data_IF_715934991981
#
_entry.id   IF_715934991981
#
_cell.length_a   1.000
_cell.length_b   1.000
_cell.length_c   1.000
_cell.angle_alpha   90.00
_cell.angle_beta   90.00
_cell.angle_gamma   90.00
#
_symmetry.space_group_name_H-M   'P 1'
#
loop_
_entity.id
_entity.type
_entity.pdbx_description
1 polymer ?
#
# COMPACT_ATOMS: atom_id res chain seq x y z
N UNK A 1 4.06 -15.30 -13.84
CA UNK A 1 3.31 -13.53 -13.50
C UNK A 1 4.27 -12.43 -12.94
N UNK A 2 4.33 -11.94 -13.81
CA UNK A 2 4.89 -10.68 -12.65
C UNK A 2 3.68 -9.82 -12.40
N UNK A 3 3.11 -9.76 -11.41
CA UNK A 3 2.10 -8.46 -10.48
C UNK A 3 2.75 -7.27 -10.34
N UNK A 4 3.04 -6.56 -10.74
CA UNK A 4 3.35 -5.08 -10.98
C UNK A 4 2.95 -4.51 -9.70
N UNK A 5 3.86 -4.66 -8.01
CA UNK A 5 2.79 -4.15 -7.15
C UNK A 5 3.71 -2.76 -7.17
N UNK A 6 4.32 -1.96 -8.21
CA UNK A 6 4.33 -0.31 -8.32
C UNK A 6 3.32 0.08 -8.37
N UNK A 7 2.90 1.43 -7.95
CA UNK A 7 1.76 2.09 -8.25
C UNK A 7 1.38 3.11 -7.19
N UNK A 8 0.83 3.85 -7.35
CA UNK A 8 -0.04 4.42 -6.40
C UNK A 8 -1.20 4.30 -6.13
N UNK A 9 -1.26 4.28 -4.77
CA UNK A 9 -2.29 4.16 -3.94
C UNK A 9 -3.22 5.18 -3.18
N UNK A 10 -5.03 5.29 -3.10
CA UNK A 10 -5.24 6.43 -2.18
C UNK A 10 -5.37 5.46 -0.82
N UNK A 11 -5.44 6.72 -0.46
CA UNK A 11 -5.23 6.92 1.68
C UNK A 11 -6.78 6.09 2.26
N UNK A 12 -7.51 5.63 1.82
CA UNK A 12 -8.48 5.43 2.49
C UNK A 12 -9.26 6.40 3.05
N UNK A 13 -10.32 6.33 4.46
CA UNK A 13 -11.37 7.05 4.36
C UNK A 13 -10.87 8.93 4.38
N UNK A 14 -11.43 9.29 3.51
CA UNK A 14 -11.15 10.84 3.48
C UNK A 14 -9.44 11.27 2.54
N UNK A 15 -8.91 9.96 2.03
CA UNK A 15 -7.65 10.64 1.28
C UNK A 15 -6.68 11.34 2.16
N UNK A 16 -6.49 10.74 3.70
CA UNK A 16 -5.60 11.37 4.75
C UNK A 16 -3.94 10.48 4.43
N UNK A 17 -4.18 9.70 3.85
CA UNK A 17 -2.96 8.65 3.66
C UNK A 17 -2.87 8.54 1.71
N UNK A 18 -1.29 8.14 1.18
CA UNK A 18 -1.45 7.68 0.03
C UNK A 18 0.17 6.83 -0.02
N UNK A 19 -0.01 6.02 -0.36
CA UNK A 19 1.10 5.01 -0.93
C UNK A 19 2.11 5.07 -2.19
N UNK A 20 2.93 5.42 -2.13
CA UNK A 20 3.53 5.14 -3.75
C UNK A 20 4.52 4.57 -3.72
N UNK A 21 4.58 3.10 -4.62
CA UNK A 21 5.57 2.15 -4.56
C UNK A 21 6.18 2.52 -5.94
N UNK A 22 7.44 3.35 -5.91
CA UNK A 22 8.69 3.10 -6.87
C UNK A 22 9.33 2.28 -7.49
N UNK A 23 9.73 1.54 -6.67
CA UNK A 23 10.79 0.03 -6.73
C UNK A 23 9.85 -1.28 -5.78
N UNK A 24 10.00 -2.13 -6.76
CA UNK A 24 9.01 -3.95 -6.25
C UNK A 24 10.51 -4.50 -6.83
N UNK A 25 10.97 -5.38 -6.12
CA UNK A 25 11.66 -6.30 -6.21
C UNK A 25 11.27 -7.77 -6.23
N UNK A 26 10.13 -8.56 -6.80
CA UNK A 26 9.44 -10.03 -6.06
C UNK A 26 10.30 -11.30 -5.95
N UNK A 27 11.47 -10.85 -6.53
CA UNK A 27 12.63 -12.73 -6.43
C UNK A 27 12.91 -12.25 -4.36
N UNK A 28 12.86 -11.21 -4.03
CA UNK A 28 13.48 -11.11 -2.61
C UNK A 28 12.29 -10.30 -1.98
N UNK A 29 11.69 -10.62 -2.08
CA UNK A 29 10.12 -9.56 -1.37
C UNK A 29 10.27 -8.25 -0.70
N UNK A 30 11.13 -7.38 -1.67
CA UNK A 30 11.18 -5.85 -1.10
C UNK A 30 10.68 -4.98 -1.78
N UNK A 31 10.08 -3.94 -1.47
CA UNK A 31 10.19 -2.86 -2.49
C UNK A 31 10.14 -1.51 -1.71
N UNK A 32 10.00 -0.77 -2.23
CA UNK A 32 10.69 1.12 -2.01
C UNK A 32 9.04 1.82 -2.17
N UNK A 33 9.32 3.24 -1.60
CA UNK A 33 8.80 4.52 -2.27
C UNK A 33 8.32 5.32 -1.46
N UNK A 34 7.24 6.04 -1.13
CA UNK A 34 6.88 7.10 -0.44
C UNK A 34 5.17 7.38 0.09
N UNK A 35 5.09 6.86 1.79
CA UNK A 35 4.04 7.21 2.28
C UNK A 35 3.93 8.81 2.03
N UNK A 36 2.87 9.57 2.05
CA UNK A 36 2.29 10.57 2.41
C UNK A 36 1.29 10.71 3.59
N UNK A 37 0.91 11.33 4.54
CA UNK A 37 0.00 11.70 5.36
C UNK A 37 -0.43 13.76 5.35
N UNK A 38 -1.79 13.65 4.92
CA UNK A 38 -2.20 14.74 4.48
C UNK A 38 -2.74 15.61 5.58
N UNK A 39 -2.66 15.09 7.08
CA UNK A 39 -3.24 15.71 8.04
C UNK A 39 -1.53 16.46 8.81
N UNK A 40 -0.80 15.74 8.41
CA UNK A 40 1.16 16.47 8.82
C UNK A 40 1.81 16.75 7.84
N UNK A 41 1.09 16.92 6.44
CA UNK A 41 1.52 17.17 4.87
C UNK A 41 3.02 16.89 5.70
N UNK A 42 3.08 15.90 5.47
CA UNK A 42 4.57 15.23 5.59
C UNK A 42 4.40 13.70 4.52
N UNK A 43 5.81 13.62 3.79
CA UNK A 43 6.17 12.98 2.58
C UNK A 43 7.20 12.07 3.49
N UNK A 44 7.25 10.83 3.89
CA UNK A 44 8.03 9.77 3.98
C UNK A 44 8.16 9.17 3.34
N UNK A 45 10.23 8.62 3.11
CA UNK A 45 10.53 7.26 2.37
C UNK A 45 10.30 6.20 3.02
N UNK A 46 9.51 5.27 2.33
CA UNK A 46 9.54 3.91 2.73
C UNK A 46 10.15 2.55 2.12
N UNK A 47 10.39 1.70 3.00
CA UNK A 47 10.85 0.45 2.55
C UNK A 47 10.12 -0.32 3.42
N UNK A 48 9.70 -1.21 2.40
CA UNK A 48 8.73 -2.38 2.80
C UNK A 48 9.14 -3.70 2.51
N UNK A 49 8.59 -4.69 3.01
CA UNK A 49 8.35 -6.56 3.01
C UNK A 49 7.38 -6.91 1.89
N UNK A 50 7.42 -7.46 1.11
CA UNK A 50 6.39 -8.07 0.76
C UNK A 50 6.76 -10.15 0.67
N UNK A 51 5.46 -10.76 1.24
CA UNK A 51 5.82 -11.98 1.48
C UNK A 51 4.31 -12.72 1.14
N UNK A 52 4.30 -14.14 0.23
CA UNK A 52 3.15 -14.87 -0.06
C UNK A 52 3.10 -16.26 0.51
N UNK A 53 2.14 -16.01 1.71
CA UNK A 53 1.76 -17.22 2.43
C UNK A 53 1.11 -18.22 1.24
N UNK A 54 1.56 -19.88 1.37
CA UNK A 54 0.77 -20.82 0.48
C UNK A 54 0.40 -21.91 1.61
N UNK A 55 0.25 -21.63 2.95
CA UNK A 55 -0.49 -22.07 3.97
C UNK A 55 -2.03 -22.29 4.12
N UNK A 56 -2.67 -22.38 2.84
CA UNK A 56 -3.85 -22.45 2.87
C UNK A 56 -4.79 -21.18 3.06
N UNK A 57 -3.74 -20.24 3.13
CA UNK A 57 -4.55 -18.76 2.97
C UNK A 57 -3.50 -18.04 2.26
N UNK A 58 -4.20 -17.88 1.14
CA UNK A 58 -3.50 -17.30 0.34
C UNK A 58 -3.38 -15.86 0.58
N UNK A 59 -2.35 -15.17 1.70
CA UNK A 59 -2.08 -14.18 1.94
C UNK A 59 -0.85 -13.57 1.25
N UNK A 60 -1.33 -12.33 0.83
CA UNK A 60 -0.26 -10.96 0.01
C UNK A 60 -0.28 -10.25 0.98
N UNK A 61 0.72 -10.04 1.55
CA UNK A 61 0.86 -8.70 2.90
C UNK A 61 2.45 -7.74 2.42
N UNK A 62 2.12 -6.56 2.33
CA UNK A 62 3.08 -5.86 2.35
C UNK A 62 3.05 -4.66 3.78
N UNK A 63 4.46 -5.39 4.43
CA UNK A 63 4.68 -4.50 5.80
C UNK A 63 5.80 -3.18 5.68
N UNK A 64 5.56 -2.52 5.94
CA UNK A 64 6.25 -1.28 6.09
C UNK A 64 6.03 -0.02 7.44
N UNK A 65 6.89 0.72 7.48
CA UNK A 65 7.03 1.36 8.81
C UNK A 65 6.99 3.09 8.57
N UNK A 66 6.31 3.89 9.33
CA UNK A 66 6.61 5.68 9.04
C UNK A 66 6.19 5.91 10.61
N UNK A 67 6.20 7.25 10.56
CA UNK A 67 6.20 8.33 11.76
C UNK A 67 5.40 7.72 12.75
N UNK A 68 3.54 7.86 12.16
CA UNK A 68 2.69 6.70 12.75
C UNK A 68 2.85 5.41 13.22
N UNK A 69 4.06 4.59 13.12
CA UNK A 69 3.60 3.04 12.68
C UNK A 69 3.94 2.19 11.84
N UNK A 70 3.54 1.22 12.57
CA UNK A 70 3.99 0.04 11.39
C UNK A 70 2.53 -0.57 10.67
N UNK A 71 2.62 -0.26 9.66
CA UNK A 71 1.96 -1.04 8.63
C UNK A 71 1.78 -2.21 8.25
N UNK A 72 0.76 -2.93 8.23
CA UNK A 72 0.55 -4.14 7.72
C UNK A 72 -0.81 -4.31 6.65
N UNK A 73 -0.72 -4.46 5.13
CA UNK A 73 -1.60 -4.03 3.79
C UNK A 73 -1.47 -5.62 3.57
N UNK A 74 -2.98 -5.96 3.66
CA UNK A 74 -3.40 -7.30 2.95
C UNK A 74 -4.15 -6.91 1.55
N UNK A 75 -3.56 -7.75 0.33
CA UNK A 75 -4.14 -7.23 -0.72
C UNK A 75 -5.24 -8.30 -0.76
N UNK A 76 -6.19 -7.79 -1.94
CA UNK A 76 -7.42 -8.75 -2.08
C UNK A 76 -6.99 -9.57 -3.40
N UNK A 77 -7.70 -11.07 -3.30
CA UNK A 77 -7.98 -12.34 -4.06
C UNK A 77 -8.60 -12.30 -5.32
N UNK A 78 -8.30 -12.13 -6.59
CA UNK A 78 -9.38 -12.13 -7.56
C UNK A 78 -9.22 -13.67 -8.03
N UNK A 79 -10.06 -14.32 -8.28
CA UNK A 79 -9.48 -15.67 -9.01
C UNK A 79 -8.20 -16.42 -8.31
N UNK A 80 -8.63 -16.40 -7.33
CA UNK A 80 -7.16 -17.29 -6.59
C UNK A 80 -5.71 -16.70 -6.70
N UNK A 81 -5.69 -15.49 -7.40
CA UNK A 81 -4.41 -14.11 -7.05
C UNK A 81 -4.64 -13.06 -6.75
N UNK A 82 -3.68 -12.68 -5.59
CA UNK A 82 -4.05 -11.42 -5.35
C UNK A 82 -3.98 -10.26 -6.89
N UNK A 83 -4.62 -9.40 -6.63
CA UNK A 83 -4.65 -8.53 -7.43
C UNK A 83 -3.57 -7.13 -7.61
N UNK A 84 -3.65 -6.78 -6.17
CA UNK A 84 -3.17 -5.56 -6.21
C UNK A 84 -4.03 -4.48 -6.27
N UNK A 85 -5.01 -4.77 -6.38
CA UNK A 85 -6.09 -3.44 -6.60
C UNK A 85 -6.46 -2.73 -5.49
N UNK A 86 -6.59 -3.82 -4.61
CA UNK A 86 -7.15 -3.21 -3.24
C UNK A 86 -6.71 -3.73 -1.86
N UNK A 87 -6.53 -2.64 -1.11
CA UNK A 87 -5.97 -3.13 0.16
C UNK A 87 -6.45 -3.34 1.34
N UNK A 88 -6.16 -3.89 2.55
CA UNK A 88 -6.93 -4.02 3.94
C UNK A 88 -5.73 -3.78 4.61
N UNK A 89 -5.57 -2.14 5.09
CA UNK A 89 -4.22 -1.45 6.45
C UNK A 89 -4.81 -1.83 7.23
N UNK A 90 -4.02 -1.94 8.30
CA UNK A 90 -3.96 -1.92 9.58
C UNK A 90 -2.75 -1.56 10.24
N UNK A 91 -3.27 -0.05 10.68
CA UNK A 91 -1.44 0.49 11.24
C UNK A 91 -1.60 0.10 13.10
N UNK A 92 -0.10 -0.30 13.19
CA UNK A 92 -0.23 -0.68 14.98
C UNK A 92 -0.73 -2.39 15.31
N UNK A 93 -1.26 -2.88 14.15
CA UNK A 93 -1.88 -4.20 14.56
C UNK A 93 -3.31 -3.84 14.93
N UNK A 94 -4.02 -2.34 14.48
CA UNK A 94 -5.47 -2.39 14.67
C UNK A 94 -6.54 -3.22 13.45
N UNK A 95 -6.94 -4.75 14.04
CA UNK A 95 -7.39 -5.18 13.01
C UNK A 95 -8.87 -5.23 12.96
N UNK A 96 -9.59 -4.24 14.44
CA UNK A 96 -10.81 -3.57 14.15
C UNK A 96 -11.68 -2.95 13.55
N UNK A 97 -10.24 -1.85 12.66
CA UNK A 97 -10.64 -0.99 11.83
C UNK A 97 -9.75 -0.81 10.40
N UNK A 98 -9.69 -1.51 10.17
CA UNK A 98 -8.80 -1.39 8.64
C UNK A 98 -9.19 -0.49 7.75
N UNK A 99 -7.92 0.35 7.34
CA UNK A 99 -8.56 1.19 6.35
C UNK A 99 -8.04 0.55 4.52
N UNK A 100 -9.01 0.90 3.96
CA UNK A 100 -8.76 0.42 2.62
C UNK A 100 -8.50 1.04 1.57
N UNK A 101 -7.25 1.00 1.33
CA UNK A 101 -6.49 1.39 -0.36
C UNK A 101 -6.87 0.88 -1.21
N UNK A 102 -7.09 1.23 -2.71
CA UNK A 102 -6.97 1.34 -4.03
C UNK A 102 -6.13 1.89 -4.51
N UNK A 103 -5.73 0.97 -5.93
CA UNK A 103 -4.39 1.45 -6.90
C UNK A 103 -5.38 2.76 -7.58
N UNK A 104 -4.79 3.87 -7.89
CA UNK A 104 -5.20 4.74 -8.72
C UNK A 104 -4.15 4.44 -10.38
N UNK A 105 -2.95 4.00 -10.04
CA UNK A 105 -2.17 3.96 -11.06
C UNK A 105 -1.16 3.11 -11.05
N UNK A 106 -0.82 2.45 -12.30
CA UNK A 106 0.65 1.72 -12.38
C UNK A 106 1.91 2.06 -12.42
N UNK A 107 1.61 3.32 -12.45
CA UNK A 107 2.98 3.97 -13.55
C UNK A 107 2.77 5.08 -11.93
N UNK A 108 4.54 4.98 -10.68
CA UNK A 108 4.52 5.23 -10.31
C UNK A 108 4.65 7.04 -10.16
N UNK A 109 4.16 7.93 -9.65
CA UNK A 109 4.19 9.38 -9.37
C UNK A 109 4.05 10.03 -8.62
N UNK A 110 4.64 11.01 -7.94
CA UNK A 110 4.29 11.91 -6.47
C UNK A 110 2.68 12.55 -7.09
N UNK A 111 1.76 12.31 -5.98
CA UNK A 111 1.10 12.75 -5.88
C UNK A 111 0.36 14.38 -6.04
N UNK A 112 -0.35 15.11 -6.79
CA UNK A 112 -0.16 16.61 -6.72
C UNK A 112 -1.16 17.20 -5.65
N UNK A 113 -0.89 18.02 -4.97
CA UNK A 113 -2.11 18.59 -4.23
C UNK A 113 -3.66 18.36 -4.58
N UNK A 114 -4.25 18.37 -5.86
CA UNK A 114 -5.34 18.11 -5.88
C UNK A 114 -5.76 16.79 -5.37
N UNK A 115 -4.66 15.99 -6.23
CA UNK A 115 -4.84 14.47 -5.61
C UNK A 115 -5.25 14.07 -3.76
N UNK A 116 -3.77 14.87 -3.28
CA UNK A 116 -3.84 14.70 -2.00
C UNK A 116 -5.07 14.87 -1.12
N UNK A 117 -6.01 16.20 -1.67
CA UNK A 117 -7.04 17.24 -0.92
C UNK A 117 -8.72 16.32 -1.17
N UNK A 118 -8.47 15.96 -2.34
CA UNK A 118 -10.06 15.33 -2.80
C UNK A 118 -10.23 14.26 -3.64
N UNK A 119 -8.91 13.57 -3.78
CA UNK A 119 -9.00 11.99 -4.30
C UNK A 119 -9.73 12.01 -5.80
N UNK A 120 -8.89 11.46 -6.87
CA UNK A 120 -9.16 11.45 -8.13
C UNK A 120 -8.96 10.28 -8.66
#
# INVERSE_FOLDING_TARGET
>A
MTYPLNGNYDGGSGNIYRLEIDKFNESNGTCSGYFYDDQEKTREKVEGHYHFYWDGQDETVLEFRTSHGAWRWEADYVGGSPSFTKWSATLNDDIYNPIKFFKESNTPKTPTLAELKYGE
#
